data_IF_406910926428
#
_entry.id   IF_406910926428
#
_cell.length_a   1.000
_cell.length_b   1.000
_cell.length_c   1.000
_cell.angle_alpha   90.00
_cell.angle_beta   90.00
_cell.angle_gamma   90.00
#
_symmetry.space_group_name_H-M   'P 1'
#
loop_
_entity.id
_entity.type
_entity.pdbx_description
1 polymer ?
#
# COMPACT_ATOMS: atom_id res chain seq x y z
N UNK A 1 12.12 27.23 -11.95
CA UNK A 1 11.31 26.67 -10.93
C UNK A 1 10.99 25.46 -12.25
N UNK A 2 11.52 24.36 -11.09
CA UNK A 2 10.85 22.80 -11.16
C UNK A 2 10.00 22.63 -10.62
N UNK A 3 8.75 22.01 -11.03
CA UNK A 3 7.62 21.12 -10.26
C UNK A 3 7.59 19.79 -10.49
N UNK A 4 8.38 18.79 -9.65
CA UNK A 4 7.98 17.45 -10.45
C UNK A 4 6.18 17.21 -9.33
N UNK A 5 5.19 17.42 -10.17
CA UNK A 5 3.88 17.05 -8.99
C UNK A 5 3.95 15.37 -9.42
N UNK A 6 4.39 14.55 -8.44
CA UNK A 6 3.75 13.58 -8.46
C UNK A 6 2.56 13.31 -7.58
N UNK A 7 1.36 13.24 -7.87
CA UNK A 7 0.91 12.99 -6.99
C UNK A 7 1.13 11.96 -5.92
N UNK A 8 1.01 12.60 -4.60
CA UNK A 8 1.11 12.22 -2.76
C UNK A 8 -0.15 11.41 -2.92
N UNK A 9 -0.62 10.56 -2.85
CA UNK A 9 -1.34 9.74 -2.23
C UNK A 9 -1.45 9.29 -0.82
N UNK A 10 -1.88 9.93 0.07
CA UNK A 10 -2.08 9.53 1.80
C UNK A 10 -0.80 9.59 2.13
N UNK A 11 0.19 10.88 1.92
CA UNK A 11 0.96 10.93 3.10
C UNK A 11 0.76 11.47 4.29
N UNK A 12 -0.53 11.79 4.21
CA UNK A 12 -0.90 12.54 5.78
C UNK A 12 -2.16 11.29 6.41
N UNK A 13 -2.29 10.96 7.46
CA UNK A 13 -2.66 10.40 8.24
C UNK A 13 -3.16 10.22 9.74
N UNK A 14 -4.06 9.57 10.43
CA UNK A 14 -4.32 9.36 11.39
C UNK A 14 -4.06 8.00 12.74
N UNK A 15 -3.27 8.49 14.09
CA UNK A 15 -3.35 7.18 14.47
C UNK A 15 -3.33 7.19 16.39
N UNK A 16 -3.89 6.76 16.63
CA UNK A 16 -4.48 6.98 18.11
C UNK A 16 -4.30 8.39 18.55
N UNK A 17 -5.17 9.12 17.80
CA UNK A 17 -5.46 10.24 17.98
C UNK A 17 -4.10 11.64 17.57
N UNK A 18 -3.08 11.32 17.42
CA UNK A 18 -2.26 12.11 16.44
C UNK A 18 -2.27 11.85 14.93
N UNK A 19 -1.49 12.65 14.39
CA UNK A 19 -1.56 12.80 12.88
C UNK A 19 0.28 12.33 12.33
N UNK A 20 0.19 11.59 11.60
CA UNK A 20 0.73 11.04 11.09
C UNK A 20 1.39 11.67 9.62
N UNK A 21 2.66 11.75 9.13
CA UNK A 21 3.20 12.35 7.76
C UNK A 21 4.10 11.53 7.49
N UNK A 22 4.29 11.45 5.80
CA UNK A 22 5.73 11.08 4.92
C UNK A 22 6.21 11.99 4.22
N UNK A 23 7.45 12.47 3.78
CA UNK A 23 7.55 13.30 2.71
C UNK A 23 8.30 12.80 1.89
N UNK A 24 8.75 13.45 0.77
CA UNK A 24 9.17 13.07 -0.75
C UNK A 24 10.66 13.44 0.16
N UNK A 25 11.43 12.06 -0.65
CA UNK A 25 12.86 11.95 -0.83
C UNK A 25 13.07 11.49 0.86
N UNK A 26 12.70 10.68 1.75
CA UNK A 26 12.50 10.43 2.88
C UNK A 26 11.55 9.03 2.87
N UNK A 27 12.54 8.33 3.55
CA UNK A 27 12.11 6.64 4.33
C UNK A 27 11.67 6.96 5.42
N UNK A 28 11.32 8.12 6.28
CA UNK A 28 10.66 8.06 7.55
C UNK A 28 9.31 8.43 7.54
N UNK A 29 8.49 8.15 8.58
CA UNK A 29 7.40 8.26 9.08
C UNK A 29 7.36 9.34 10.06
N UNK A 30 6.92 10.11 10.01
CA UNK A 30 6.56 11.57 11.69
C UNK A 30 5.43 11.27 12.16
N UNK A 31 5.58 11.88 13.11
CA UNK A 31 4.33 11.67 14.03
C UNK A 31 4.28 13.12 14.51
N UNK A 32 2.99 14.03 14.78
CA UNK A 32 2.89 15.62 14.64
C UNK A 32 2.63 15.27 16.47
N UNK A 33 2.88 15.85 17.30
CA UNK A 33 2.18 15.88 18.63
C UNK A 33 2.61 17.25 19.00
N UNK A 34 1.43 18.11 18.92
CA UNK A 34 1.51 19.50 19.27
C UNK A 34 2.16 20.29 18.09
N UNK A 35 3.12 21.10 18.57
CA UNK A 35 4.04 21.57 17.81
C UNK A 35 5.40 20.84 17.68
N UNK A 36 5.22 19.69 18.06
CA UNK A 36 6.59 18.97 17.91
C UNK A 36 6.20 17.68 16.60
N UNK A 37 7.48 17.53 16.09
CA UNK A 37 7.67 16.61 14.68
C UNK A 37 8.64 15.38 15.44
N UNK A 38 7.87 14.36 15.54
CA UNK A 38 8.42 13.30 16.17
C UNK A 38 9.10 12.46 15.01
N UNK A 39 10.34 11.49 14.63
CA UNK A 39 10.76 10.22 14.00
C UNK A 39 9.89 9.12 14.48
N UNK A 40 8.85 8.70 14.01
CA UNK A 40 7.66 7.89 14.32
C UNK A 40 8.31 5.96 13.99
N UNK A 41 8.82 6.20 12.52
CA UNK A 41 9.24 4.46 12.12
C UNK A 41 10.13 5.33 11.09
N UNK A 42 11.64 4.70 11.17
CA UNK A 42 12.51 4.91 9.63
C UNK A 42 12.15 3.61 8.88
N UNK A 43 12.60 3.33 7.65
CA UNK A 43 12.61 2.42 6.87
C UNK A 43 13.69 2.23 6.29
N UNK A 44 14.79 0.90 6.06
CA UNK A 44 15.97 0.90 5.61
C UNK A 44 15.41 0.01 4.35
N UNK A 45 15.74 0.78 3.31
CA UNK A 45 15.40 -0.17 1.96
C UNK A 45 17.30 -0.54 1.41
N UNK A 46 18.15 -0.51 2.04
CA UNK A 46 19.34 -0.91 1.62
C UNK A 46 19.81 -0.14 0.52
N UNK A 47 20.78 -0.75 -0.64
CA UNK A 47 21.17 -0.05 -1.27
C UNK A 47 20.11 0.76 -2.36
N UNK A 48 18.75 0.83 -2.32
CA UNK A 48 17.53 1.10 -3.08
C UNK A 48 17.23 2.49 -1.80
N UNK A 49 18.03 3.33 -0.99
CA UNK A 49 18.34 3.94 -0.47
C UNK A 49 18.74 5.29 -1.28
N UNK A 50 17.95 6.46 -0.88
CA UNK A 50 19.10 7.72 -1.83
C UNK A 50 19.60 7.86 -1.17
N UNK A 51 21.24 8.03 -2.05
CA UNK A 51 22.24 8.62 -0.96
C UNK A 51 22.19 9.68 -0.31
N UNK A 52 22.86 9.29 0.55
CA UNK A 52 22.90 10.46 1.74
C UNK A 52 23.27 11.81 0.90
N UNK A 53 24.51 12.02 -0.24
CA UNK A 53 24.96 13.37 -1.10
C UNK A 53 23.69 13.83 -2.22
N UNK A 54 22.90 13.09 -2.23
CA UNK A 54 21.78 13.04 -3.59
C UNK A 54 21.51 14.51 -4.29
N UNK A 55 21.24 15.54 -3.01
CA UNK A 55 20.91 16.18 -3.11
C UNK A 55 21.84 17.33 -3.00
N UNK A 56 23.21 17.19 -2.87
CA UNK A 56 24.81 18.02 -3.45
C UNK A 56 24.72 18.14 -4.59
N UNK A 57 25.18 19.37 -5.05
CA UNK A 57 25.77 19.90 -6.06
C UNK A 57 24.76 20.98 -7.07
N UNK A 58 25.02 20.98 -8.15
CA UNK A 58 24.20 22.54 -9.15
C UNK A 58 22.80 22.22 -9.07
N UNK A 59 21.83 22.89 -8.75
CA UNK A 59 20.17 22.30 -9.34
C UNK A 59 20.38 21.42 -11.16
N UNK A 60 21.26 21.98 -11.80
CA UNK A 60 21.28 21.68 -13.30
C UNK A 60 21.69 20.19 -13.40
N UNK A 61 21.92 19.52 -12.12
CA UNK A 61 22.55 18.19 -12.41
C UNK A 61 22.14 17.32 -11.78
N UNK A 62 21.48 17.99 -10.87
CA UNK A 62 19.62 17.31 -10.31
C UNK A 62 19.06 16.55 -10.88
N UNK A 63 18.39 16.81 -11.89
CA UNK A 63 17.39 16.67 -12.90
C UNK A 63 17.94 15.24 -13.36
N UNK A 64 19.71 15.61 -14.15
CA UNK A 64 20.06 14.56 -15.18
C UNK A 64 19.74 12.87 -13.85
N UNK A 65 20.48 13.26 -12.48
CA UNK A 65 20.90 12.95 -11.65
C UNK A 65 19.42 11.81 -11.21
N UNK A 66 18.63 12.44 -11.00
CA UNK A 66 17.49 12.16 -10.54
C UNK A 66 16.75 10.87 -11.45
N UNK A 67 16.55 11.56 -12.85
CA UNK A 67 16.30 10.63 -14.27
C UNK A 67 17.07 9.47 -14.14
N UNK A 68 18.33 9.54 -14.22
CA UNK A 68 19.24 8.21 -14.30
C UNK A 68 19.07 7.57 -12.73
N UNK A 69 18.58 8.10 -11.95
CA UNK A 69 18.55 7.28 -10.93
C UNK A 69 16.97 6.82 -10.70
N UNK A 70 16.10 7.01 -11.22
CA UNK A 70 14.61 6.60 -11.60
C UNK A 70 14.85 5.79 -12.62
N UNK A 71 15.64 5.42 -13.66
CA UNK A 71 15.57 4.44 -14.74
C UNK A 71 16.64 3.47 -14.59
N UNK A 72 17.48 3.51 -13.67
CA UNK A 72 18.36 2.92 -13.35
C UNK A 72 18.49 1.71 -12.34
N UNK A 73 17.77 2.66 -11.42
CA UNK A 73 18.37 2.21 -9.62
C UNK A 73 16.97 1.79 -8.57
N UNK A 74 15.85 1.79 -9.53
CA UNK A 74 14.70 1.23 -8.26
C UNK A 74 14.82 2.22 -6.94
N UNK A 75 14.99 2.94 -6.99
CA UNK A 75 15.19 3.61 -5.36
C UNK A 75 13.81 3.82 -4.93
N UNK A 76 13.62 3.73 -3.37
CA UNK A 76 12.67 3.96 -2.58
C UNK A 76 12.49 5.60 -2.32
N UNK A 77 11.75 6.40 -2.92
CA UNK A 77 11.90 8.29 -2.74
C UNK A 77 11.21 8.53 -1.94
N UNK A 78 9.96 7.61 -1.70
CA UNK A 78 9.23 8.05 -0.39
C UNK A 78 8.74 6.92 0.20
N UNK A 79 7.63 7.01 1.36
CA UNK A 79 6.47 6.39 1.41
C UNK A 79 5.36 6.90 1.53
N UNK A 80 4.31 6.13 0.67
CA UNK A 80 2.88 6.10 0.21
C UNK A 80 2.41 5.63 0.94
N UNK A 81 0.96 6.16 0.66
CA UNK A 81 -0.10 5.26 0.79
C UNK A 81 -0.21 4.30 2.61
N UNK A 82 0.50 5.39 3.28
CA UNK A 82 0.59 4.85 4.58
C UNK A 82 -0.52 4.43 5.31
N UNK A 83 -0.89 3.74 6.10
CA UNK A 83 -1.92 2.96 7.27
C UNK A 83 -1.19 2.27 8.57
N UNK A 84 -0.97 3.19 9.05
CA UNK A 84 -0.76 2.88 10.69
C UNK A 84 -1.78 2.48 11.78
N UNK A 85 -1.36 1.00 12.21
CA UNK A 85 -2.52 0.23 13.43
C UNK A 85 -1.54 0.14 14.92
N UNK A 86 -2.10 -0.45 15.62
CA UNK A 86 -1.26 -1.27 16.30
C UNK A 86 -0.40 -1.80 16.49
N UNK A 87 -0.78 -2.99 15.67
CA UNK A 87 0.14 -4.23 15.32
C UNK A 87 1.08 -3.68 14.00
N UNK A 88 0.58 -3.10 12.91
CA UNK A 88 1.28 -2.72 11.84
C UNK A 88 1.54 -1.68 11.12
N UNK A 89 2.32 -1.29 10.34
CA UNK A 89 2.53 -0.64 9.33
C UNK A 89 2.29 -0.65 8.09
N UNK A 90 1.16 -0.22 7.24
CA UNK A 90 1.28 -0.84 5.72
C UNK A 90 1.54 0.36 4.87
N UNK A 91 2.34 0.58 3.65
CA UNK A 91 2.49 1.11 2.72
C UNK A 91 3.20 0.89 1.72
N UNK A 92 2.89 1.70 0.42
CA UNK A 92 3.42 1.58 -0.49
C UNK A 92 4.47 2.30 -1.08
N UNK A 93 5.95 1.97 -1.09
CA UNK A 93 6.88 2.63 -1.52
C UNK A 93 6.82 2.61 -3.19
N UNK A 94 6.71 4.16 -3.61
CA UNK A 94 6.48 3.98 -5.47
C UNK A 94 8.25 3.75 -5.72
N UNK A 95 8.03 2.12 -5.86
CA UNK A 95 9.20 1.52 -6.99
C UNK A 95 8.48 2.05 -7.96
N UNK A 96 9.15 1.73 -8.78
CA UNK A 96 8.87 2.04 -10.37
C UNK A 96 8.72 0.24 -10.71
N UNK A 97 7.42 0.30 -11.14
CA UNK A 97 6.78 -1.39 -11.32
C UNK A 97 7.40 -2.30 -11.31
N UNK A 98 7.32 -3.43 -10.81
CA UNK A 98 5.69 -3.69 -9.81
C UNK A 98 5.46 -2.97 -8.71
N UNK A 99 4.15 -2.46 -8.45
CA UNK A 99 4.26 -1.08 -7.38
C UNK A 99 4.04 -2.84 -6.41
N UNK A 100 4.93 -2.33 -5.09
CA UNK A 100 4.87 -3.25 -4.29
C UNK A 100 3.78 -2.77 -2.62
N UNK A 101 3.21 -3.51 -1.66
CA UNK A 101 2.58 -3.03 -0.70
C UNK A 101 3.33 -3.73 0.35
N UNK A 102 3.86 -3.08 1.62
CA UNK A 102 4.96 -3.64 1.93
C UNK A 102 3.86 -3.33 3.99
N UNK A 103 3.56 -4.95 4.32
CA UNK A 103 3.04 -4.79 5.55
C UNK A 103 3.97 -5.20 6.38
N UNK A 104 4.15 -4.07 7.49
CA UNK A 104 5.11 -3.98 8.34
C UNK A 104 5.07 -4.54 9.84
N UNK A 105 5.37 -5.70 10.57
CA UNK A 105 4.80 -5.91 11.90
C UNK A 105 5.48 -5.10 12.88
N UNK A 106 4.97 -4.30 13.67
CA UNK A 106 5.80 -3.55 14.63
C UNK A 106 6.01 -4.02 15.68
N UNK A 107 5.42 -5.21 16.07
CA UNK A 107 5.90 -6.49 17.19
C UNK A 107 7.41 -7.04 17.64
N UNK A 108 7.26 -7.09 15.58
CA UNK A 108 8.64 -8.04 15.17
C UNK A 108 9.31 -7.91 14.17
N UNK A 109 9.20 -6.67 13.85
CA UNK A 109 10.14 -5.98 12.53
C UNK A 109 9.74 -6.97 10.89
N UNK A 110 9.43 -8.46 10.92
CA UNK A 110 8.40 -9.05 9.62
C UNK A 110 7.83 -8.30 9.11
N UNK A 111 8.21 -8.58 7.52
CA UNK A 111 6.99 -7.70 6.63
C UNK A 111 6.98 -8.90 6.18
N UNK A 112 5.34 -8.29 4.92
CA UNK A 112 4.52 -9.39 3.97
C UNK A 112 4.37 -8.38 2.75
N UNK A 113 5.18 -8.82 2.07
CA UNK A 113 4.54 -8.31 0.48
C UNK A 113 3.31 -8.84 0.01
N UNK A 114 2.81 -7.47 -1.06
CA UNK A 114 1.05 -7.96 -1.51
C UNK A 114 1.63 -9.27 -2.36
N UNK A 115 2.35 -9.89 -3.39
CA UNK A 115 3.11 -10.45 -3.45
C UNK A 115 2.92 -12.33 -2.80
N UNK A 116 2.97 -12.08 -1.62
CA UNK A 116 2.64 -13.41 -0.88
C UNK A 116 1.51 -13.60 -0.82
N UNK A 117 0.27 -12.45 -1.50
CA UNK A 117 -1.57 -12.99 -1.33
C UNK A 117 -1.37 -13.86 -2.55
N UNK A 118 -2.24 -15.09 -2.59
CA UNK A 118 -2.66 -16.09 -3.65
C UNK A 118 -4.05 -15.77 -3.51
N UNK A 119 -4.41 -16.76 -4.68
CA UNK A 119 -6.06 -17.27 -4.97
C UNK A 119 -6.77 -15.52 -4.81
N UNK A 120 -8.02 -15.91 -4.35
CA UNK A 120 -9.07 -15.10 -4.64
C UNK A 120 -8.40 -13.35 -4.21
N UNK A 121 -7.75 -13.93 -2.89
CA UNK A 121 -6.81 -12.13 -2.18
C UNK A 121 -6.07 -11.40 -3.27
N UNK A 122 -5.38 -12.10 -3.54
CA UNK A 122 -4.29 -11.52 -4.86
C UNK A 122 -5.15 -10.97 -6.07
N UNK A 123 -6.42 -11.31 -6.39
CA UNK A 123 -7.06 -10.70 -7.57
C UNK A 123 -7.85 -9.65 -6.84
N UNK A 124 -8.76 -9.80 -5.52
CA UNK A 124 -9.57 -8.86 -5.36
C UNK A 124 -8.58 -7.48 -4.71
N UNK A 125 -7.74 -8.20 -3.65
CA UNK A 125 -6.79 -7.10 -3.15
C UNK A 125 -5.97 -6.25 -4.05
N UNK A 126 -6.13 -6.69 -5.19
CA UNK A 126 -4.87 -5.89 -6.41
C UNK A 126 -3.44 -6.05 -5.84
N UNK A 127 -2.76 -6.19 -7.18
CA UNK A 127 -1.19 -6.09 -6.83
C UNK A 127 -0.19 -4.99 -6.43
N UNK A 128 -1.20 -4.11 -6.36
CA UNK A 128 -0.18 -2.78 -5.85
C UNK A 128 -1.02 -1.46 -5.41
N UNK A 129 -2.13 -1.81 -4.71
CA UNK A 129 -3.03 -0.91 -3.97
C UNK A 129 -2.94 -1.37 -2.35
N UNK A 130 -2.36 -0.17 -1.79
CA UNK A 130 -2.61 -0.27 0.02
C UNK A 130 -4.03 -0.57 0.28
N UNK A 131 -4.25 -1.10 1.30
CA UNK A 131 -5.83 -1.39 1.35
C UNK A 131 -6.29 0.06 2.28
N UNK A 132 -7.55 -0.20 1.31
CA UNK A 132 -8.27 1.47 2.08
C UNK A 132 -8.68 1.82 3.24
N UNK A 133 -8.71 0.91 3.91
CA UNK A 133 -8.51 1.41 5.76
C UNK A 133 -8.23 0.10 6.44
N UNK A 134 -8.36 0.15 7.82
CA UNK A 134 -8.36 -0.69 8.98
C UNK A 134 -9.43 -0.30 9.90
N UNK A 135 -10.57 -1.53 10.36
CA UNK A 135 -11.19 -1.70 11.53
C UNK A 135 -10.67 -2.22 12.66
N UNK A 136 -10.44 -1.23 13.45
CA UNK A 136 -9.80 -1.45 14.77
C UNK A 136 -10.57 -2.17 16.13
N UNK A 137 -11.93 -2.57 15.69
CA UNK A 137 -12.91 -3.33 16.47
C UNK A 137 -12.99 -4.43 15.74
N UNK A 138 -12.75 -5.31 14.52
CA UNK A 138 -12.46 -6.46 14.19
C UNK A 138 -11.02 -6.59 14.29
N UNK A 139 -10.11 -5.61 13.85
CA UNK A 139 -8.63 -6.05 13.64
C UNK A 139 -8.23 -6.45 12.51
N UNK A 140 -9.09 -5.74 11.26
CA UNK A 140 -8.81 -6.21 10.16
C UNK A 140 -8.49 -5.22 8.99
N UNK A 141 -7.81 -5.31 8.36
CA UNK A 141 -8.10 -4.83 6.79
C UNK A 141 -9.37 -4.51 5.60
N UNK A 142 -9.83 -3.10 5.40
CA UNK A 142 -10.65 -3.74 4.36
C UNK A 142 -10.64 -2.59 2.90
N UNK A 143 -10.57 -3.42 2.07
CA UNK A 143 -10.67 -3.11 0.84
C UNK A 143 -12.06 -2.75 0.15
N UNK A 144 -12.07 -1.81 -0.78
CA UNK A 144 -13.21 -1.54 -1.78
C UNK A 144 -12.65 -2.04 -3.47
N UNK A 145 -13.72 -3.04 -3.50
CA UNK A 145 -14.06 -3.68 -4.65
C UNK A 145 -14.74 -3.72 -5.47
N UNK A 146 -14.58 -3.05 -6.80
CA UNK A 146 -15.87 -3.01 -7.43
C UNK A 146 -16.53 -4.09 -7.84
N UNK A 147 -18.02 -3.96 -8.27
CA UNK A 147 -18.42 -4.93 -8.66
C UNK A 147 -18.07 -6.32 -9.88
N UNK A 148 -17.93 -5.94 -10.82
CA UNK A 148 -16.89 -6.26 -12.01
C UNK A 148 -15.49 -7.20 -11.71
N UNK A 149 -15.18 -6.97 -10.91
CA UNK A 149 -13.32 -7.47 -10.73
C UNK A 149 -13.74 -8.28 -9.84
N UNK A 150 -14.97 -8.05 -8.94
CA UNK A 150 -15.41 -9.45 -7.87
C UNK A 150 -15.59 -10.49 -8.80
N UNK A 151 -16.83 -9.91 -8.98
CA UNK A 151 -17.66 -11.19 -10.42
C UNK A 151 -16.83 -12.04 -10.75
N UNK A 152 -15.57 -10.87 -11.87
CA UNK A 152 -14.45 -11.58 -12.24
C UNK A 152 -13.92 -12.95 -11.38
N UNK A 153 -13.58 -12.10 -10.22
CA UNK A 153 -12.66 -12.95 -9.00
C UNK A 153 -13.51 -14.26 -8.56
N UNK A 154 -14.42 -14.34 -8.17
CA UNK A 154 -15.70 -15.20 -8.01
C UNK A 154 -15.76 -16.30 -9.44
N UNK A 155 -15.79 -15.91 -10.85
CA UNK A 155 -16.26 -16.60 -12.09
C UNK A 155 -14.70 -18.05 -11.79
N UNK A 156 -13.63 -17.03 -11.62
CA UNK A 156 -12.21 -18.05 -12.10
C UNK A 156 -11.78 -18.63 -10.65
N UNK A 157 -12.93 -18.63 -9.76
CA UNK A 157 -12.96 -19.42 -8.46
C UNK A 157 -13.46 -20.33 -9.10
N UNK A 158 -15.00 -20.44 -9.08
CA UNK A 158 -16.29 -21.20 -9.61
C UNK A 158 -15.37 -22.80 -10.70
N UNK A 159 -14.64 -21.98 -11.86
CA UNK A 159 -13.82 -22.58 -12.50
C UNK A 159 -12.95 -23.65 -12.34
N UNK A 160 -12.13 -22.73 -11.30
CA UNK A 160 -10.87 -23.57 -10.77
C UNK A 160 -10.76 -24.44 -9.61
N UNK A 161 -11.93 -24.23 -8.80
CA UNK A 161 -11.38 -24.96 -7.68
C UNK A 161 -13.27 -25.02 -7.38
N UNK A 162 -13.99 -26.36 -6.98
CA UNK A 162 -15.22 -26.63 -6.93
C UNK A 162 -15.35 -26.77 -5.45
N UNK A 163 -14.11 -26.79 -4.50
CA UNK A 163 -14.63 -25.82 -3.25
C UNK A 163 -14.34 -24.65 -2.70
N UNK A 164 -14.81 -23.89 -3.37
CA UNK A 164 -13.98 -22.80 -3.04
C UNK A 164 -14.72 -21.99 -2.15
N UNK A 165 -15.82 -22.41 -1.92
CA UNK A 165 -16.72 -21.97 -0.76
C UNK A 165 -16.34 -22.25 0.84
N UNK A 166 -15.62 -23.53 0.52
CA UNK A 166 -15.12 -24.25 1.82
C UNK A 166 -13.97 -23.12 2.19
N UNK A 167 -13.11 -22.61 1.02
CA UNK A 167 -12.02 -21.96 1.81
C UNK A 167 -12.55 -20.31 1.62
N UNK A 168 -13.59 -19.98 1.06
CA UNK A 168 -14.13 -18.58 1.12
C UNK A 168 -16.00 -18.85 1.51
N UNK A 169 -15.91 -18.72 2.55
CA UNK A 169 -17.71 -18.93 3.34
C UNK A 169 -18.19 -17.83 3.09
N UNK A 170 -17.73 -16.47 3.11
CA UNK A 170 -18.39 -15.31 3.03
C UNK A 170 -18.78 -15.18 1.28
N UNK A 171 -18.09 -15.67 0.65
CA UNK A 171 -18.69 -15.55 -0.59
C UNK A 171 -20.33 -16.35 -0.51
N UNK A 172 -20.72 -17.54 0.29
CA UNK A 172 -21.93 -17.95 0.03
C UNK A 172 -23.13 -17.29 -0.02
N UNK A 173 -23.71 -17.55 -1.17
CA UNK A 173 -24.95 -16.57 -1.44
C UNK A 173 -24.84 -15.40 -2.22
N UNK A 174 -23.30 -15.33 -2.22
CA UNK A 174 -23.52 -14.53 -3.49
C UNK A 174 -23.41 -14.81 -5.04
N UNK A 175 -23.97 -14.33 -5.66
CA UNK A 175 -24.72 -14.48 -7.26
C UNK A 175 -23.79 -13.75 -8.50
N UNK A 176 -23.32 -14.01 -8.79
CA UNK A 176 -22.61 -13.10 -10.01
C UNK A 176 -22.81 -12.86 -10.94
N UNK A 177 -24.15 -13.82 -11.44
CA UNK A 177 -24.80 -13.73 -12.70
C UNK A 177 -25.62 -12.23 -12.42
N UNK A 178 -25.84 -11.47 -11.34
CA UNK A 178 -26.60 -10.32 -10.46
C UNK A 178 -25.33 -8.92 -10.54
N UNK A 179 -24.25 -9.62 -10.56
CA UNK A 179 -23.19 -8.84 -10.13
C UNK A 179 -23.20 -7.87 -11.79
N UNK A 180 -23.10 -6.42 -11.67
CA UNK A 180 -22.89 -5.31 -13.12
C UNK A 180 -22.07 -4.32 -12.60
N UNK A 181 -21.71 -3.82 -14.14
CA UNK A 181 -20.60 -2.35 -13.68
C UNK A 181 -21.98 -0.93 -13.06
N UNK A 182 -22.92 -1.20 -12.52
CA UNK A 182 -24.22 -0.46 -11.90
C UNK A 182 -24.00 -0.83 -9.99
N UNK A 183 -23.73 -2.31 -10.29
CA UNK A 183 -23.90 -2.50 -8.99
C UNK A 183 -22.45 -1.82 -7.76
N UNK A 184 -23.49 -1.91 -6.68
CA UNK A 184 -22.32 -1.13 -5.61
C UNK A 184 -20.77 -1.78 -4.99
N UNK A 185 -19.62 -1.32 -5.04
CA UNK A 185 -19.08 -1.53 -4.47
C UNK A 185 -19.27 -2.36 -3.34
N UNK A 186 -17.80 -3.10 -2.91
CA UNK A 186 -18.19 -4.32 -2.26
C UNK A 186 -16.82 -4.12 -0.84
N UNK A 187 -17.27 -4.33 0.15
CA UNK A 187 -16.20 -4.19 1.41
C UNK A 187 -15.40 -5.36 1.54
N UNK A 188 -14.33 -5.73 1.23
CA UNK A 188 -13.76 -7.10 1.71
C UNK A 188 -12.88 -7.09 2.31
N UNK A 189 -13.44 -7.45 4.02
CA UNK A 189 -12.34 -7.87 5.14
C UNK A 189 -11.33 -8.61 4.80
N UNK A 190 -10.04 -8.48 5.74
CA UNK A 190 -8.81 -9.39 5.32
C UNK A 190 -7.94 -9.08 6.26
N UNK A 191 -7.26 -10.28 6.73
CA UNK A 191 -6.01 -10.29 8.31
C UNK A 191 -5.13 -10.85 7.09
N UNK A 192 -3.67 -10.39 7.85
CA UNK A 192 -2.17 -10.43 7.42
C UNK A 192 -1.81 -10.86 8.40
#
# INVERSE_FOLDING_TARGET
NFWIVQGCYRSIGGYNGGTYVSNYFDTNIYMLDGDSIQTFATFDFGSMNLPKDFFEGETKELVPKFNDFRENNKAVLNIDNTTITDDWIVFCPPLFEPKEVIYCNRKNGKYLINNDFSGFYAKVLGKYDAPDGYDSRSGEFYRLVNAALLKEAIEELQQSDEHYLEKYPFLKGTDPEKMDEESNDWVIFFKT
#
